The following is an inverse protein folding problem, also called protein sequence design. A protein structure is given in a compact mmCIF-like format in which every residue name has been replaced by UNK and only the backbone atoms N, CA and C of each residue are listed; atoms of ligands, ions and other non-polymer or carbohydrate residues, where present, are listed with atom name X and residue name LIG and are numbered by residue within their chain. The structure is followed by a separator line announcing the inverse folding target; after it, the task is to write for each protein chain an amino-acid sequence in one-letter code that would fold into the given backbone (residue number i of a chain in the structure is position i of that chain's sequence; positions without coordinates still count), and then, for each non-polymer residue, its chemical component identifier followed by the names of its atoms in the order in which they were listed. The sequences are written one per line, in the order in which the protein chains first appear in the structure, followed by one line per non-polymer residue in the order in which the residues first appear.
data_IF_258809995355
#
_entry.id   IF_258809995355
#
_cell.length_a   1.000
_cell.length_b   1.000
_cell.length_c   1.000
_cell.angle_alpha   90.00
_cell.angle_beta   90.00
_cell.angle_gamma   90.00
#
_symmetry.space_group_name_H-M   'P 1'
#
loop_
_entity.id
_entity.type
_entity.pdbx_description
1 polymer ?
#
# COMPACT_ATOMS: atom_id res chain seq x y z
N UNK A 1 2.73 -19.14 -12.80
CA UNK A 1 3.24 -19.05 -10.99
C UNK A 1 2.32 -19.50 -9.72
N UNK A 2 2.91 -20.17 -9.18
CA UNK A 2 1.51 -20.89 -7.93
C UNK A 2 1.53 -19.58 -7.14
N UNK A 3 0.13 -19.70 -6.38
CA UNK A 3 -0.34 -18.58 -6.05
C UNK A 3 -0.01 -19.43 -4.73
N UNK A 4 0.79 -18.79 -3.75
CA UNK A 4 1.16 -18.83 -2.75
C UNK A 4 0.02 -18.06 -1.51
N UNK A 5 -0.50 -19.47 -1.25
CA UNK A 5 -2.20 -18.93 -0.45
C UNK A 5 -1.44 -18.65 0.82
N UNK A 6 -1.32 -17.24 0.84
CA UNK A 6 -1.28 -16.31 2.53
C UNK A 6 -2.63 -16.40 2.70
N UNK A 7 -2.85 -16.90 4.30
CA UNK A 7 -3.55 -17.09 4.91
C UNK A 7 -3.34 -15.59 6.36
N UNK A 8 -4.19 -14.97 6.67
CA UNK A 8 -3.90 -13.65 6.96
C UNK A 8 -5.67 -14.03 8.42
N UNK A 9 -5.10 -13.65 9.69
CA UNK A 9 -6.52 -13.42 10.48
C UNK A 9 -6.14 -12.12 10.77
N UNK A 10 -7.79 -11.66 10.79
CA UNK A 10 -8.37 -10.81 11.00
C UNK A 10 -9.55 -11.11 11.91
N UNK A 11 -10.33 -9.79 12.81
CA UNK A 11 -11.59 -10.15 13.50
C UNK A 11 -12.62 -9.87 12.62
N UNK A 12 -13.57 -11.00 13.06
CA UNK A 12 -14.87 -11.02 12.04
C UNK A 12 -15.52 -9.93 12.11
N UNK A 13 -15.29 -8.53 12.49
CA UNK A 13 -15.75 -6.98 12.41
C UNK A 13 -14.84 -6.45 11.36
N UNK A 14 -13.50 -6.70 11.04
CA UNK A 14 -13.05 -6.38 9.84
C UNK A 14 -13.47 -7.18 8.62
N UNK A 15 -13.16 -8.42 8.99
CA UNK A 15 -13.68 -9.31 7.92
C UNK A 15 -15.29 -8.71 7.27
N UNK A 16 -16.04 -8.53 8.10
CA UNK A 16 -17.57 -8.29 7.41
C UNK A 16 -17.32 -6.91 6.87
N UNK A 17 -16.44 -5.79 7.56
CA UNK A 17 -16.13 -4.77 6.45
C UNK A 17 -15.74 -4.96 5.25
N UNK A 18 -14.54 -5.67 5.38
CA UNK A 18 -14.27 -5.92 4.07
C UNK A 18 -15.00 -6.36 3.02
N UNK A 19 -16.13 -6.98 3.83
CA UNK A 19 -17.53 -7.69 2.16
C UNK A 19 -18.15 -6.68 1.57
N UNK A 20 -18.26 -5.72 2.84
CA UNK A 20 -19.46 -4.37 2.61
C UNK A 20 -18.69 -3.88 1.58
N UNK A 21 -17.74 -3.46 1.87
CA UNK A 21 -16.66 -2.92 0.97
C UNK A 21 -16.64 -3.63 -0.33
N UNK A 22 -16.06 -4.48 -0.66
CA UNK A 22 -16.16 -5.43 -1.78
C UNK A 22 -17.03 -5.87 -2.81
N UNK A 23 -18.05 -5.26 -2.58
CA UNK A 23 -19.61 -5.56 -2.96
C UNK A 23 -19.56 -4.43 -3.57
N UNK A 24 -19.45 -2.87 -2.92
CA UNK A 24 -19.73 -1.61 -3.21
C UNK A 24 -19.12 -1.54 -4.55
N UNK A 25 -17.47 -2.39 -4.30
CA UNK A 25 -16.90 -2.20 -5.76
C UNK A 25 -17.16 -3.60 -6.72
N UNK A 26 -18.23 -3.75 -6.79
CA UNK A 26 -18.32 -5.01 -7.88
C UNK A 26 -17.29 -6.03 -7.07
N UNK A 27 -16.53 -7.04 -6.45
CA UNK A 27 -15.08 -7.23 -6.10
C UNK A 27 -15.35 -8.27 -5.12
N UNK A 28 -15.03 -9.66 -5.98
CA UNK A 28 -14.76 -10.07 -4.61
C UNK A 28 -14.24 -10.31 -3.31
N UNK A 29 -14.60 -10.83 -2.03
CA UNK A 29 -13.86 -10.44 -1.19
C UNK A 29 -12.00 -10.57 -0.77
N UNK A 30 -11.55 -11.09 -2.10
CA UNK A 30 -10.32 -11.84 -1.92
C UNK A 30 -9.35 -10.65 -2.97
N UNK A 31 -10.13 -10.60 -3.84
CA UNK A 31 -10.01 -9.35 -5.42
C UNK A 31 -9.80 -8.22 -4.22
N UNK A 32 -10.60 -8.04 -3.85
CA UNK A 32 -10.70 -6.37 -3.16
C UNK A 32 -9.51 -6.49 -1.67
N UNK A 33 -9.59 -7.20 -1.02
CA UNK A 33 -8.21 -7.47 -0.32
C UNK A 33 -6.73 -7.17 -1.02
N UNK A 34 -6.44 -7.84 -1.95
CA UNK A 34 -5.13 -8.19 -2.87
C UNK A 34 -4.89 -6.90 -3.56
N UNK A 35 -6.35 -6.02 -4.04
CA UNK A 35 -6.43 -4.32 -4.25
C UNK A 35 -6.13 -3.55 -3.43
N UNK A 36 -6.52 -3.59 -1.85
CA UNK A 36 -6.04 -2.94 -0.86
C UNK A 36 -4.49 -2.68 -0.54
N UNK A 37 -3.77 -4.60 -0.52
CA UNK A 37 -2.57 -4.52 -0.20
C UNK A 37 -1.49 -3.76 -1.39
N UNK A 38 -2.11 -3.97 -2.66
CA UNK A 38 -1.90 -3.27 -3.52
C UNK A 38 -1.57 -1.89 -3.67
N UNK A 39 -2.84 -1.09 -3.48
CA UNK A 39 -2.75 -0.01 -3.07
C UNK A 39 -2.10 0.98 -1.74
N UNK A 40 -1.97 0.02 -0.92
CA UNK A 40 -1.20 0.39 0.22
C UNK A 40 0.60 0.33 -0.02
N UNK A 41 1.04 -0.87 -0.77
CA UNK A 41 2.35 -1.10 -1.29
C UNK A 41 2.70 0.02 -2.15
N UNK A 42 1.87 0.90 -2.79
CA UNK A 42 1.82 2.04 -4.05
C UNK A 42 2.28 3.04 -2.97
N UNK A 43 1.53 3.45 -2.12
CA UNK A 43 1.41 4.41 -1.12
C UNK A 43 2.86 4.54 -0.60
N UNK A 44 3.36 3.49 0.24
CA UNK A 44 4.49 3.23 0.79
C UNK A 44 5.77 2.86 -0.18
N UNK A 45 5.47 3.39 -1.45
CA UNK A 45 6.75 3.30 -1.97
C UNK A 45 6.62 5.01 -2.82
N UNK A 46 5.73 5.77 -2.82
CA UNK A 46 5.11 6.90 -3.01
C UNK A 46 5.86 7.53 -1.60
N UNK A 47 5.91 6.91 -0.71
CA UNK A 47 6.13 7.97 0.61
C UNK A 47 7.58 7.64 0.75
N UNK A 48 8.38 6.57 0.30
CA UNK A 48 9.83 6.56 0.35
C UNK A 48 10.59 7.17 -0.96
N UNK A 49 9.91 7.23 -2.01
CA UNK A 49 10.46 8.07 -2.95
C UNK A 49 10.34 9.60 -2.57
N UNK A 50 9.64 10.24 -1.81
CA UNK A 50 9.42 11.44 -1.76
C UNK A 50 10.43 11.93 -0.62
N UNK A 51 10.63 10.70 0.74
CA UNK A 51 11.50 11.07 1.35
C UNK A 51 13.19 11.18 0.99
N UNK A 52 12.90 10.63 -0.05
CA UNK A 52 14.58 9.89 -0.88
C UNK A 52 14.78 11.22 -1.80
N UNK A 53 13.94 11.96 -2.17
CA UNK A 53 14.05 13.29 -3.16
C UNK A 53 14.24 14.25 -2.04
N UNK A 54 13.45 14.43 -0.70
CA UNK A 54 13.55 15.16 -0.19
C UNK A 54 15.22 15.07 0.43
N UNK A 55 15.45 14.11 0.41
CA UNK A 55 16.95 14.21 1.60
C UNK A 55 18.42 14.63 0.29
N UNK A 56 17.55 14.39 -0.79
CA UNK A 56 18.82 14.88 -2.52
C UNK A 56 18.53 16.20 -2.59
N UNK A 57 17.56 16.60 -2.57
CA UNK A 57 17.70 18.24 -2.38
C UNK A 57 18.20 18.96 -1.03
N UNK A 58 18.12 18.04 0.20
CA UNK A 58 18.45 18.91 1.35
C UNK A 58 20.65 18.65 0.66
N UNK A 59 20.85 17.77 0.09
CA UNK A 59 22.11 17.45 0.55
C UNK A 59 22.74 18.63 -0.70
N UNK A 60 21.97 18.47 -1.99
CA UNK A 60 22.47 19.28 -2.99
C UNK A 60 22.71 21.05 -2.62
N UNK A 61 21.90 21.53 -1.80
CA UNK A 61 21.46 22.80 -1.17
C UNK A 61 22.93 23.12 -0.57
N UNK A 62 23.21 22.07 0.02
CA UNK A 62 24.28 22.16 1.11
C UNK A 62 25.84 22.53 0.53
N UNK A 63 25.81 21.66 -0.92
CA UNK A 63 26.75 21.69 -1.35
C UNK A 63 27.34 22.53 -2.39
N UNK A 64 26.03 23.51 -2.60
CA UNK A 64 26.13 24.59 -3.39
C UNK A 64 26.31 25.79 -2.89
N UNK A 65 26.97 25.68 -1.62
CA UNK A 65 27.49 27.10 -0.68
C UNK A 65 28.88 27.04 -0.43
N UNK A 66 29.85 26.31 -1.06
CA UNK A 66 30.87 26.10 -0.61
C UNK A 66 32.19 27.22 -2.06
#
# INVERSE_FOLDING_TARGET
MANDLTTIQISKRASEQLRALAETYKRSKGSHAEWLIEQDYKKLAASKLVAKLEREDESKAKDSKK
#
